data_IF_989614711667
#
_entry.id   IF_989614711667
#
_cell.length_a   1.000
_cell.length_b   1.000
_cell.length_c   1.000
_cell.angle_alpha   90.00
_cell.angle_beta   90.00
_cell.angle_gamma   90.00
#
_symmetry.space_group_name_H-M   'P 1'
#
loop_
_entity.id
_entity.type
_entity.pdbx_description
1 polymer ?
#
# COMPACT_ATOMS: atom_id res chain seq x y z
N UNK A 1 -12.57 -6.14 -26.06
CA UNK A 1 -11.25 -6.36 -26.34
C UNK A 1 -10.39 -6.60 -25.12
N UNK A 2 -9.43 -7.24 -25.51
CA UNK A 2 -8.14 -8.01 -24.91
C UNK A 2 -6.89 -6.76 -24.69
N UNK A 3 -6.54 -7.03 -23.34
CA UNK A 3 -5.86 -6.01 -22.74
C UNK A 3 -4.35 -6.43 -23.27
N UNK A 4 -4.13 -5.31 -24.09
CA UNK A 4 -2.71 -4.80 -24.65
C UNK A 4 -1.71 -5.01 -24.06
N UNK A 5 -0.81 -6.89 -23.06
CA UNK A 5 0.08 -6.33 -22.40
C UNK A 5 1.21 -5.62 -22.91
N UNK A 6 1.52 -4.93 -22.14
CA UNK A 6 2.95 -4.06 -22.76
C UNK A 6 4.22 -4.60 -22.51
N UNK A 7 3.98 -5.66 -21.55
CA UNK A 7 5.42 -6.53 -21.18
C UNK A 7 4.97 -8.05 -21.79
N UNK A 8 6.30 -8.81 -22.12
CA UNK A 8 6.27 -10.26 -22.06
C UNK A 8 6.30 -10.65 -20.57
N UNK A 9 5.83 -12.04 -20.00
CA UNK A 9 6.00 -12.50 -19.00
C UNK A 9 7.08 -12.64 -18.90
N UNK A 10 8.56 -12.92 -19.18
CA UNK A 10 9.77 -13.53 -18.72
C UNK A 10 10.56 -11.94 -18.78
N UNK A 11 9.98 -10.31 -19.04
CA UNK A 11 10.19 -9.49 -19.03
C UNK A 11 10.18 -9.13 -17.29
N UNK A 12 8.85 -9.20 -16.75
CA UNK A 12 7.99 -8.73 -16.09
C UNK A 12 9.07 -9.81 -14.34
N UNK A 13 9.13 -11.30 -14.36
CA UNK A 13 10.03 -11.73 -13.94
C UNK A 13 11.64 -11.18 -14.03
N UNK A 14 12.10 -10.93 -14.64
CA UNK A 14 13.25 -10.18 -14.71
C UNK A 14 13.56 -8.84 -13.97
N UNK A 15 12.44 -7.67 -13.90
CA UNK A 15 12.00 -6.85 -13.20
C UNK A 15 11.49 -7.33 -11.96
N UNK A 16 10.98 -8.04 -11.77
CA UNK A 16 10.47 -8.54 -10.46
C UNK A 16 11.69 -8.74 -9.48
N UNK A 17 13.02 -9.41 -9.87
CA UNK A 17 14.18 -10.20 -9.43
C UNK A 17 15.12 -8.99 -8.95
N UNK A 18 14.94 -7.71 -10.25
CA UNK A 18 15.82 -6.63 -10.29
C UNK A 18 15.16 -5.98 -9.09
N UNK A 19 13.99 -5.86 -8.85
CA UNK A 19 13.56 -4.75 -7.64
C UNK A 19 13.60 -5.47 -6.56
N UNK A 20 13.64 -6.74 -6.39
CA UNK A 20 13.81 -7.59 -4.91
C UNK A 20 15.32 -7.33 -4.85
N UNK A 21 16.22 -7.44 -5.62
CA UNK A 21 18.08 -7.32 -5.55
C UNK A 21 18.61 -5.81 -4.94
N UNK A 22 17.37 -4.81 -5.82
CA UNK A 22 17.85 -3.70 -5.46
C UNK A 22 17.17 -3.56 -4.08
N UNK A 23 16.36 -3.75 -3.82
CA UNK A 23 15.68 -3.69 -2.38
C UNK A 23 16.27 -4.10 -1.29
N UNK A 24 17.47 -5.27 -1.41
CA UNK A 24 18.39 -6.25 -0.46
C UNK A 24 16.79 -7.01 0.00
N UNK A 25 15.96 -7.39 -0.81
CA UNK A 25 14.68 -8.08 -0.19
C UNK A 25 13.87 -7.22 1.15
N UNK A 26 14.11 -5.70 1.00
CA UNK A 26 13.35 -5.18 1.76
C UNK A 26 12.24 -4.93 1.49
N UNK A 27 11.15 -5.95 1.49
CA UNK A 27 10.04 -5.68 0.70
C UNK A 27 8.54 -5.42 1.86
N UNK A 28 8.73 -4.88 3.02
CA UNK A 28 8.03 -4.11 4.31
C UNK A 28 8.63 -2.81 4.36
N UNK A 29 8.50 -2.31 3.55
CA UNK A 29 8.63 -0.47 3.21
C UNK A 29 7.75 0.23 4.68
N UNK A 30 8.32 1.08 5.41
CA UNK A 30 7.22 1.84 6.11
C UNK A 30 6.67 2.82 5.23
N UNK A 31 5.13 2.21 5.23
CA UNK A 31 4.27 3.34 4.29
C UNK A 31 3.81 4.99 4.94
N UNK A 32 3.58 5.63 4.59
CA UNK A 32 2.20 6.44 5.59
C UNK A 32 1.52 6.08 6.22
N UNK A 33 0.70 4.75 5.73
CA UNK A 33 -0.41 3.58 6.22
C UNK A 33 -0.08 3.59 7.40
N UNK A 34 1.25 3.36 7.56
CA UNK A 34 1.60 2.50 9.06
C UNK A 34 1.49 3.76 9.94
N UNK A 35 2.11 4.87 10.08
CA UNK A 35 1.27 6.23 11.12
C UNK A 35 0.04 6.58 11.11
N UNK A 36 -0.39 6.09 10.33
CA UNK A 36 -2.14 6.34 10.66
C UNK A 36 -2.83 6.13 11.86
N UNK A 37 -2.02 4.99 12.11
CA UNK A 37 -2.61 4.57 13.57
C UNK A 37 -1.65 5.28 14.77
N UNK A 38 -1.03 5.57 14.86
CA UNK A 38 -0.05 6.38 15.42
C UNK A 38 -0.84 8.38 15.57
N UNK A 39 -1.10 8.15 14.29
CA UNK A 39 -1.77 9.08 14.20
C UNK A 39 -2.73 9.86 14.97
N UNK A 40 -3.79 8.88 14.72
CA UNK A 40 -5.19 8.34 15.01
C UNK A 40 -4.96 8.17 16.82
N UNK A 41 -4.00 7.76 17.63
CA UNK A 41 -3.93 7.60 19.25
C UNK A 41 -3.40 8.64 19.16
N UNK A 42 -2.77 9.90 18.89
CA UNK A 42 -1.84 11.01 19.29
C UNK A 42 -3.13 11.99 19.48
N UNK A 43 -3.81 12.19 18.32
CA UNK A 43 -4.71 12.62 17.89
C UNK A 43 -6.23 12.99 19.53
N UNK A 44 -5.80 11.83 20.22
CA UNK A 44 -6.81 11.58 21.37
C UNK A 44 -8.48 11.35 21.14
N UNK A 45 -8.42 10.95 20.16
CA UNK A 45 -9.92 10.20 19.74
C UNK A 45 -10.51 9.18 20.62
N UNK A 46 -12.07 9.53 20.50
CA UNK A 46 -12.35 8.36 21.52
C UNK A 46 -12.32 7.29 20.66
N UNK A 47 -12.42 5.60 21.41
CA UNK A 47 -12.03 4.92 19.97
C UNK A 47 -13.12 4.02 19.20
N UNK A 48 -14.02 5.01 19.39
CA UNK A 48 -15.11 4.62 18.28
C UNK A 48 -14.30 5.69 17.13
N UNK A 49 -14.04 6.72 17.32
CA UNK A 49 -13.85 7.51 16.23
C UNK A 49 -12.27 7.06 15.69
N UNK A 50 -11.91 6.32 16.48
CA UNK A 50 -9.79 6.20 16.02
C UNK A 50 -10.81 4.74 14.92
N UNK A 51 -11.42 4.23 15.08
CA UNK A 51 -11.85 2.74 14.30
C UNK A 51 -12.58 3.50 12.85
N UNK A 52 -13.59 4.80 13.13
CA UNK A 52 -14.23 4.88 12.10
C UNK A 52 -13.15 5.75 11.16
N UNK A 53 -12.17 6.86 11.77
CA UNK A 53 -11.37 7.41 10.86
C UNK A 53 -10.23 6.49 10.16
N UNK A 54 -9.87 5.23 10.95
CA UNK A 54 -9.44 4.56 9.97
C UNK A 54 -9.88 3.33 8.64
N UNK A 55 -10.99 2.93 9.29
CA UNK A 55 -11.90 2.69 8.04
C UNK A 55 -12.18 3.73 6.73
N UNK A 56 -12.51 4.83 7.38
CA UNK A 56 -12.33 6.02 6.10
C UNK A 56 -11.03 5.78 4.99
N UNK A 57 -9.79 6.27 5.47
CA UNK A 57 -8.50 5.97 5.19
C UNK A 57 -8.61 4.71 4.17
N UNK A 58 -9.01 3.42 4.80
CA UNK A 58 -8.91 2.15 4.19
C UNK A 58 -10.06 2.58 2.91
N UNK A 59 -11.14 2.84 3.27
CA UNK A 59 -12.12 2.50 2.25
C UNK A 59 -11.52 3.85 0.74
N UNK A 60 -10.97 5.24 1.36
CA UNK A 60 -10.29 5.97 0.34
C UNK A 60 -8.97 4.93 -0.32
N UNK A 61 -8.32 4.57 0.57
CA UNK A 61 -7.02 3.86 -0.27
C UNK A 61 -7.75 3.41 -1.48
N UNK A 62 -8.22 1.78 -1.24
CA UNK A 62 -8.89 1.04 -1.71
C UNK A 62 -9.93 2.25 -2.91
N UNK A 63 -10.38 3.27 -3.08
CA UNK A 63 -11.05 3.81 -4.18
C UNK A 63 -10.28 4.57 -5.06
N UNK A 64 -8.98 4.81 -4.33
CA UNK A 64 -7.79 5.57 -4.96
C UNK A 64 -7.20 4.59 -6.05
N UNK A 65 -7.32 3.28 -5.56
CA UNK A 65 -6.36 2.35 -6.26
C UNK A 65 -7.11 1.36 -7.28
N UNK A 66 -8.30 1.35 -6.85
CA UNK A 66 -9.56 0.70 -8.17
C UNK A 66 -9.80 1.85 -9.02
#
# INVERSE_FOLDING_TARGET
EDPKYVFEPKTIQRMEILVLSTLQWRMNPVTPLSFLEYIARSLKFKDHFRKEFLRRCECLLVSVIS
#
